data_IF_276636095752
#
_entry.id   IF_276636095752
#
_cell.length_a   1.000
_cell.length_b   1.000
_cell.length_c   1.000
_cell.angle_alpha   90.00
_cell.angle_beta   90.00
_cell.angle_gamma   90.00
#
_symmetry.space_group_name_H-M   'P 1'
#
loop_
_entity.id
_entity.type
_entity.pdbx_description
1 polymer ?
#
# COMPACT_ATOMS: atom_id res chain seq x y z
N UNK A 1 -8.58 -9.38 11.82
CA UNK A 1 -8.91 -9.30 10.34
C UNK A 1 -8.21 -8.75 9.28
N UNK A 2 -7.95 -9.45 7.96
CA UNK A 2 -6.87 -8.82 6.86
C UNK A 2 -7.84 -8.46 5.61
N UNK A 3 -6.71 -7.71 5.33
CA UNK A 3 -6.90 -7.22 3.44
C UNK A 3 -5.73 -8.05 2.92
N UNK A 4 -6.91 -8.60 1.84
CA UNK A 4 -5.89 -9.53 0.65
C UNK A 4 -6.14 -9.06 -0.68
N UNK A 5 -5.12 -9.02 -1.07
CA UNK A 5 -4.64 -8.72 -2.56
C UNK A 5 -5.85 -9.68 -3.44
N UNK A 6 -6.85 -9.19 -4.21
CA UNK A 6 -7.30 -9.92 -5.48
C UNK A 6 -6.38 -10.00 -6.89
N UNK A 7 -5.72 -9.23 -7.04
CA UNK A 7 -4.92 -8.82 -8.05
C UNK A 7 -3.23 -8.75 -8.06
N UNK A 8 -2.66 -8.89 -9.27
CA UNK A 8 -1.10 -7.99 -9.35
C UNK A 8 -1.59 -6.96 -9.21
N UNK A 9 -0.74 -5.50 -8.66
CA UNK A 9 -0.28 -4.41 -8.44
C UNK A 9 0.30 -4.30 -7.63
N UNK A 10 1.07 -3.07 -8.39
CA UNK A 10 2.19 -2.55 -7.69
C UNK A 10 1.53 -1.29 -7.22
N UNK A 11 2.31 -1.42 -5.51
CA UNK A 11 2.05 -0.66 -5.14
C UNK A 11 2.63 0.50 -4.04
N UNK A 12 2.49 1.73 -4.73
CA UNK A 12 3.61 2.63 -4.45
C UNK A 12 3.47 3.08 -2.52
N UNK A 13 4.80 3.23 -1.73
CA UNK A 13 5.18 3.92 -0.74
C UNK A 13 4.06 5.13 -0.01
N UNK A 14 3.66 5.85 -1.14
CA UNK A 14 2.16 6.47 -0.54
C UNK A 14 1.03 5.88 -0.45
N UNK A 15 1.04 5.16 -1.34
CA UNK A 15 -0.68 3.73 -1.10
C UNK A 15 -0.44 3.42 0.00
N UNK A 16 0.80 3.21 0.45
CA UNK A 16 0.71 2.08 1.67
C UNK A 16 0.44 3.17 2.66
N UNK A 17 0.93 4.50 2.83
CA UNK A 17 0.75 5.37 4.14
C UNK A 17 -0.54 5.61 4.10
N UNK A 18 -1.17 5.99 2.84
CA UNK A 18 -2.74 7.07 2.75
C UNK A 18 -3.32 5.83 3.49
N UNK A 19 -3.31 4.40 3.05
CA UNK A 19 -4.41 3.72 3.16
C UNK A 19 -4.29 2.89 5.24
N UNK A 20 -2.77 3.41 5.29
CA UNK A 20 -2.82 3.00 6.87
C UNK A 20 -3.05 4.77 7.64
N UNK A 21 -2.86 5.73 7.00
CA UNK A 21 -3.64 6.16 7.79
C UNK A 21 -5.20 6.48 7.86
N UNK A 22 -5.88 5.76 6.44
CA UNK A 22 -7.14 5.93 6.57
C UNK A 22 -7.96 4.93 7.74
N UNK A 23 -7.09 3.48 7.85
CA UNK A 23 -7.68 2.72 8.76
C UNK A 23 -7.20 2.93 9.99
N UNK A 24 -6.47 3.84 10.60
CA UNK A 24 -6.01 4.32 11.77
C UNK A 24 -6.68 5.44 12.33
N UNK A 25 -7.46 5.93 11.13
CA UNK A 25 -8.42 7.15 11.80
C UNK A 25 -9.85 6.54 11.93
N UNK A 26 -9.83 5.32 11.61
CA UNK A 26 -11.48 4.99 11.52
C UNK A 26 -11.43 3.68 12.88
N UNK A 27 -10.40 3.20 13.11
CA UNK A 27 -10.39 2.32 14.68
C UNK A 27 -9.79 3.40 15.49
N UNK A 28 -9.41 4.41 16.00
CA UNK A 28 -9.56 5.42 16.78
C UNK A 28 -8.47 4.59 17.53
N UNK A 29 -8.77 5.10 18.84
CA UNK A 29 -7.36 4.13 20.15
C UNK A 29 -7.31 2.78 20.11
N UNK A 30 -8.43 2.26 19.59
CA UNK A 30 -8.65 0.27 19.32
C UNK A 30 -8.16 -0.18 18.69
N UNK A 31 -7.05 -0.90 19.45
CA UNK A 31 -6.43 -2.17 18.46
C UNK A 31 -4.59 -1.49 18.02
N UNK A 32 -4.85 -2.99 17.05
CA UNK A 32 -3.61 -3.08 16.31
C UNK A 32 -3.06 -3.42 14.97
N UNK A 33 -2.83 -1.96 13.97
CA UNK A 33 -2.76 -2.46 12.72
C UNK A 33 -1.45 -2.72 12.43
N UNK A 34 -1.48 -3.81 11.51
CA UNK A 34 0.15 -4.79 10.84
C UNK A 34 -0.17 -3.70 9.28
N UNK A 35 1.02 -3.48 8.82
CA UNK A 35 1.06 -3.54 7.36
C UNK A 35 1.92 -4.57 7.33
N UNK A 36 1.86 -5.59 6.14
CA UNK A 36 2.81 -6.63 5.76
C UNK A 36 3.15 -6.63 3.91
N UNK A 37 2.99 -5.37 3.64
CA UNK A 37 4.04 -5.35 2.74
C UNK A 37 4.80 -4.01 2.90
N UNK A 38 6.53 -3.87 2.48
CA UNK A 38 7.27 -2.69 1.97
C UNK A 38 7.91 -2.43 0.63
N UNK A 39 7.70 -1.23 0.18
CA UNK A 39 8.07 -0.80 -0.84
C UNK A 39 9.83 -1.18 -1.14
N UNK A 40 9.93 -2.38 -1.56
CA UNK A 40 11.64 -2.32 -1.75
C UNK A 40 12.03 -2.54 -3.29
N UNK A 41 11.56 -2.03 -4.37
CA UNK A 41 11.98 -2.09 -5.51
C UNK A 41 11.46 -0.53 -6.12
N UNK A 42 12.96 -0.16 -6.69
CA UNK A 42 13.11 1.05 -7.28
C UNK A 42 12.50 1.49 -8.56
N UNK A 43 11.67 2.29 -8.78
CA UNK A 43 10.95 2.78 -10.25
C UNK A 43 11.74 4.32 -10.05
N UNK A 44 12.42 3.85 -11.93
CA UNK A 44 12.95 4.83 -12.73
C UNK A 44 12.31 5.48 -13.58
N UNK A 45 12.31 7.28 -13.46
CA UNK A 45 11.68 8.22 -14.94
C UNK A 45 12.56 9.13 -15.20
N UNK A 46 12.29 8.88 -16.62
CA UNK A 46 12.86 10.07 -17.12
C UNK A 46 11.93 11.29 -17.27
N UNK A 47 12.38 12.52 -17.03
CA UNK A 47 11.75 14.18 -17.14
C UNK A 47 10.72 14.01 -18.77
N UNK A 48 9.59 14.65 -18.55
CA UNK A 48 8.56 14.62 -20.02
C UNK A 48 9.34 15.16 -21.25
N UNK A 49 10.25 15.63 -20.87
CA UNK A 49 10.89 16.92 -21.70
C UNK A 49 12.29 15.71 -22.44
N UNK A 50 12.58 14.75 -22.75
CA UNK A 50 13.55 14.21 -22.79
C UNK A 50 13.25 13.05 -24.38
N UNK A 51 14.42 13.21 -25.43
CA UNK A 51 13.72 11.76 -25.95
C UNK A 51 14.25 10.81 -25.60
N UNK A 52 14.16 9.20 -26.33
CA UNK A 52 14.53 7.94 -26.02
C UNK A 52 16.03 8.14 -26.27
N UNK A 53 16.56 6.88 -25.45
CA UNK A 53 18.04 7.11 -25.41
C UNK A 53 18.98 7.45 -24.48
N UNK A 54 20.41 7.93 -24.37
CA UNK A 54 20.71 8.32 -23.08
C UNK A 54 20.66 7.75 -21.43
N UNK A 55 20.79 6.44 -21.78
CA UNK A 55 20.80 5.35 -20.34
C UNK A 55 19.43 5.96 -19.01
N UNK A 56 19.70 4.86 -18.22
CA UNK A 56 18.77 4.74 -17.31
C UNK A 56 18.41 6.26 -16.19
N UNK A 57 16.62 6.69 -16.10
CA UNK A 57 16.39 7.50 -15.79
C UNK A 57 16.70 7.59 -14.16
N UNK A 58 16.78 8.67 -13.75
CA UNK A 58 16.56 8.83 -11.99
C UNK A 58 15.91 8.22 -11.21
N UNK A 59 16.07 8.10 -9.96
CA UNK A 59 14.95 7.55 -9.22
C UNK A 59 13.93 8.03 -8.68
N UNK A 60 12.86 8.03 -8.83
CA UNK A 60 11.42 8.71 -8.46
C UNK A 60 10.76 7.93 -7.08
N UNK A 61 10.85 6.95 -7.13
CA UNK A 61 9.58 6.36 -6.57
C UNK A 61 9.82 4.96 -6.12
N UNK A 62 9.50 3.95 -4.64
CA UNK A 62 9.15 2.96 -4.37
C UNK A 62 8.26 2.35 -4.35
N UNK A 63 7.86 1.07 -5.04
CA UNK A 63 6.88 0.49 -5.19
C UNK A 63 7.54 -1.41 -4.30
N UNK A 64 5.78 -1.92 -3.85
CA UNK A 64 5.70 -3.13 -3.35
C UNK A 64 5.34 -4.10 -4.24
N UNK A 65 5.38 -5.32 -4.71
CA UNK A 65 5.07 -5.79 -6.05
C UNK A 65 4.26 -6.94 -5.05
N UNK A 66 3.42 -6.88 -5.37
CA UNK A 66 2.26 -7.28 -4.94
C UNK A 66 1.22 -8.43 -5.58
N UNK A 67 1.10 -9.67 -5.38
CA UNK A 67 0.79 -11.00 -5.87
C UNK A 67 -0.73 -11.08 -5.35
N UNK A 68 -1.62 -11.61 -6.49
CA UNK A 68 -2.43 -12.33 -5.79
C UNK A 68 -2.31 -13.17 -4.16
N UNK A 69 -3.44 -13.36 -3.29
CA UNK A 69 -3.37 -13.72 -2.68
C UNK A 69 -2.64 -13.46 -1.06
N UNK A 70 -1.72 -12.41 -1.48
CA UNK A 70 -0.83 -12.09 -0.55
C UNK A 70 -1.79 -10.81 0.37
N UNK A 71 -1.42 -10.70 1.40
CA UNK A 71 -2.29 -10.24 2.77
C UNK A 71 -1.59 -8.73 2.74
N UNK A 72 -2.19 -7.92 2.77
CA UNK A 72 -1.67 -6.53 2.86
C UNK A 72 -1.42 -5.81 4.43
N UNK A 73 -2.44 -6.32 4.87
CA UNK A 73 -2.36 -5.10 6.21
C UNK A 73 -4.00 -6.16 7.42
N UNK A 74 -2.80 -6.44 8.63
CA UNK A 74 -3.78 -7.20 9.33
C UNK A 74 -4.35 -6.15 10.72
N UNK A 75 -5.41 -6.47 11.55
CA UNK A 75 -5.93 -5.70 12.61
C UNK A 75 -5.80 -6.94 13.47
N UNK A 76 -5.96 -6.36 14.61
CA UNK A 76 -6.77 -7.46 15.50
C UNK A 76 -6.92 -6.17 16.94
N UNK A 77 -7.87 -6.75 17.94
CA UNK A 77 -8.00 -5.75 19.02
C UNK A 77 -9.65 -5.25 18.45
N UNK A 78 -9.89 -5.36 17.58
CA UNK A 78 -11.40 -4.14 17.39
C UNK A 78 -12.42 -5.56 16.39
N UNK A 79 -13.78 -4.78 16.80
CA UNK A 79 -14.90 -5.52 16.65
C UNK A 79 -15.18 -5.52 15.16
N UNK A 80 -15.51 -6.29 14.92
CA UNK A 80 -15.94 -7.17 13.59
C UNK A 80 -16.56 -5.93 12.42
N UNK A 81 -17.40 -4.98 12.76
CA UNK A 81 -18.30 -3.88 12.01
C UNK A 81 -17.17 -2.92 11.72
N UNK A 82 -16.24 -2.64 13.01
CA UNK A 82 -15.13 -1.39 12.82
C UNK A 82 -14.54 -1.75 12.09
N UNK A 83 -14.17 -3.12 11.73
CA UNK A 83 -12.70 -3.65 10.77
C UNK A 83 -13.27 -3.80 9.34
N UNK A 84 -14.78 -4.07 9.63
CA UNK A 84 -15.07 -4.32 7.82
C UNK A 84 -15.20 -3.14 7.20
N UNK A 85 -15.72 -1.74 8.26
CA UNK A 85 -16.22 -0.89 7.48
C UNK A 85 -14.24 -0.11 7.18
N UNK A 86 -13.45 0.07 8.17
CA UNK A 86 -12.47 0.23 7.55
C UNK A 86 -11.64 -0.01 6.37
N UNK A 87 -11.57 -1.72 6.78
CA UNK A 87 -11.33 -2.09 5.37
C UNK A 87 -11.87 -1.68 4.24
N UNK A 88 -12.96 -1.15 3.84
CA UNK A 88 -14.15 -0.88 2.92
C UNK A 88 -13.47 0.29 2.74
N UNK A 89 -13.09 1.29 3.42
CA UNK A 89 -12.74 2.89 3.27
C UNK A 89 -11.36 2.48 2.66
N UNK A 90 -10.33 1.61 2.66
CA UNK A 90 -9.33 1.69 2.20
C UNK A 90 -8.87 0.81 0.70
N UNK A 91 -10.12 0.06 0.43
CA UNK A 91 -9.59 -0.54 -1.02
C UNK A 91 -9.93 0.99 -1.77
#
# INVERSE_FOLDING_TARGET
>A
YALQALELAWITSRQIEARRRVMTRNVHHGGKLWVRIFPGEPVTVRPTKTHMGSGKGSLEYWVAIVKPDRILYEMSGVAENIARKAISIAV
#
